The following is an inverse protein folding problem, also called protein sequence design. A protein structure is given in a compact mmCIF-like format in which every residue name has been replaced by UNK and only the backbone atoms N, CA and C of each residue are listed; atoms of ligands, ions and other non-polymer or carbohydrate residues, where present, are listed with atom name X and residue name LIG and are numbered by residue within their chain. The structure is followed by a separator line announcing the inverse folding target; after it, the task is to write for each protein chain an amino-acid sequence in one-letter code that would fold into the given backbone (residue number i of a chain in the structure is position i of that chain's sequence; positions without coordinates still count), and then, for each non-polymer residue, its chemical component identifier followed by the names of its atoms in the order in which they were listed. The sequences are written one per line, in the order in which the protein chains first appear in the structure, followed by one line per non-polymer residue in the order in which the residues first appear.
data_IF_723324658648
#
_entry.id   IF_723324658648
#
_cell.length_a   1.000
_cell.length_b   1.000
_cell.length_c   1.000
_cell.angle_alpha   90.00
_cell.angle_beta   90.00
_cell.angle_gamma   90.00
#
_symmetry.space_group_name_H-M   'P 1'
#
loop_
_entity.id
_entity.type
_entity.pdbx_description
1 polymer ?
#
# COMPACT_ATOMS: atom_id res chain seq x y z
N UNK A 1 -30.23 -12.53 -42.11
CA UNK A 1 -29.35 -11.39 -41.54
C UNK A 1 -29.08 -11.67 -39.77
N UNK A 2 -27.56 -11.83 -39.92
CA UNK A 2 -27.12 -11.80 -38.66
C UNK A 2 -26.51 -11.06 -38.21
N UNK A 3 -26.33 -9.96 -37.52
CA UNK A 3 -25.19 -8.70 -37.16
C UNK A 3 -24.46 -9.42 -36.25
N UNK A 4 -22.86 -9.77 -36.75
CA UNK A 4 -21.71 -10.34 -36.18
C UNK A 4 -21.73 -9.13 -34.91
N UNK A 5 -21.74 -9.53 -33.43
CA UNK A 5 -21.59 -8.85 -32.57
C UNK A 5 -20.22 -8.70 -32.49
N UNK A 6 -19.42 -6.77 -32.42
CA UNK A 6 -18.10 -6.89 -32.01
C UNK A 6 -18.46 -7.46 -30.60
N UNK A 7 -17.52 -8.12 -29.94
CA UNK A 7 -16.75 -8.46 -28.96
C UNK A 7 -15.75 -7.56 -28.66
N UNK A 8 -16.49 -6.40 -28.66
CA UNK A 8 -15.37 -4.97 -28.26
C UNK A 8 -15.01 -5.90 -26.99
N UNK A 9 -13.39 -5.62 -26.81
CA UNK A 9 -12.39 -5.92 -25.71
C UNK A 9 -12.55 -5.04 -25.08
N UNK A 10 -13.25 -4.95 -24.17
CA UNK A 10 -12.98 -4.69 -22.82
C UNK A 10 -12.11 -4.79 -21.94
N UNK A 11 -11.18 -3.53 -21.98
CA UNK A 11 -10.25 -3.60 -20.88
C UNK A 11 -10.34 -4.75 -19.30
N UNK A 12 -9.78 -5.49 -19.37
CA UNK A 12 -9.98 -6.45 -18.20
C UNK A 12 -9.24 -5.90 -16.67
N UNK A 13 -9.38 -6.00 -15.69
CA UNK A 13 -8.82 -5.66 -14.65
C UNK A 13 -7.20 -6.24 -14.54
N UNK A 14 -6.87 -7.40 -14.75
CA UNK A 14 -5.63 -7.82 -14.90
C UNK A 14 -4.44 -7.32 -15.84
N UNK A 15 -5.27 -6.54 -17.09
CA UNK A 15 -4.97 -5.73 -18.17
C UNK A 15 -4.32 -4.71 -18.00
N UNK A 16 -5.12 -3.98 -16.78
CA UNK A 16 -5.19 -2.36 -16.44
C UNK A 16 -4.56 -2.09 -15.42
N UNK A 17 -4.04 -3.15 -14.25
CA UNK A 17 -3.26 -3.31 -13.78
C UNK A 17 -1.68 -3.36 -13.81
N UNK A 18 -1.87 -4.91 -15.11
CA UNK A 18 -0.27 -5.04 -16.00
C UNK A 18 -0.07 -2.87 -16.54
N UNK A 19 -0.65 -2.64 -16.90
CA UNK A 19 -0.36 -1.18 -17.84
C UNK A 19 -0.34 -0.32 -16.51
N UNK A 20 -0.70 -0.60 -15.66
CA UNK A 20 -0.64 0.69 -14.38
C UNK A 20 1.28 0.57 -13.88
N UNK A 21 1.19 -1.02 -13.75
CA UNK A 21 2.81 -1.58 -12.93
C UNK A 21 3.67 -1.01 -14.17
N UNK A 22 3.43 -0.52 -14.84
CA UNK A 22 4.51 -0.22 -16.47
C UNK A 22 4.28 1.64 -16.79
N UNK A 23 3.31 2.01 -16.13
CA UNK A 23 3.14 3.35 -16.38
C UNK A 23 3.83 4.48 -15.05
N UNK A 24 4.95 5.30 -15.44
CA UNK A 24 5.67 5.66 -14.62
C UNK A 24 4.72 6.99 -13.46
N UNK A 25 4.58 6.75 -12.15
CA UNK A 25 4.24 7.75 -11.65
C UNK A 25 5.00 8.66 -11.55
N UNK A 26 4.61 10.20 -11.33
CA UNK A 26 5.12 11.28 -10.86
C UNK A 26 6.16 11.12 -10.33
N UNK A 27 7.58 11.97 -10.96
CA UNK A 27 8.64 11.47 -10.06
C UNK A 27 9.30 13.23 -9.14
N UNK A 28 8.21 14.22 -9.67
CA UNK A 28 8.28 15.19 -9.09
C UNK A 28 8.01 15.65 -7.53
N UNK A 29 7.97 16.50 -6.87
CA UNK A 29 8.04 16.54 -5.62
C UNK A 29 6.70 17.23 -5.17
N UNK A 30 5.63 16.42 -6.02
CA UNK A 30 4.43 16.46 -5.00
C UNK A 30 3.82 14.89 -5.67
N UNK A 31 4.49 14.24 -4.47
CA UNK A 31 3.75 12.93 -5.01
C UNK A 31 1.83 12.37 -5.24
N UNK A 32 1.28 13.52 -4.63
CA UNK A 32 0.34 13.54 -4.27
C UNK A 32 -0.92 13.43 -5.32
N UNK A 33 -0.23 13.88 -6.63
CA UNK A 33 -0.15 13.88 -8.18
C UNK A 33 -0.33 13.22 -9.00
N UNK A 34 -1.05 12.38 -9.39
CA UNK A 34 -0.69 11.43 -10.53
C UNK A 34 0.20 11.76 -11.65
N UNK A 35 1.20 10.83 -13.22
CA UNK A 35 1.49 11.46 -13.84
C UNK A 35 0.84 12.35 -14.59
N UNK A 36 0.98 12.33 -16.12
CA UNK A 36 -0.49 12.62 -17.45
C UNK A 36 -0.60 11.35 -17.95
N UNK A 37 0.51 10.27 -17.84
CA UNK A 37 -0.11 9.17 -18.51
C UNK A 37 -1.08 7.93 -16.99
N UNK A 38 -0.70 7.95 -15.89
CA UNK A 38 -1.42 7.78 -14.82
C UNK A 38 -2.55 8.46 -15.10
N UNK A 39 -2.87 9.65 -15.79
CA UNK A 39 -3.99 10.27 -15.14
C UNK A 39 -4.81 9.96 -16.79
N UNK A 40 -4.60 9.78 -17.48
CA UNK A 40 -4.81 9.37 -18.54
C UNK A 40 -5.69 8.15 -18.26
N UNK A 41 -4.60 7.28 -18.02
CA UNK A 41 -5.70 5.83 -17.58
C UNK A 41 -6.88 5.76 -16.61
N UNK A 42 -6.35 6.88 -15.53
CA UNK A 42 -7.73 6.86 -14.76
C UNK A 42 -8.85 7.61 -15.40
N UNK A 43 -8.68 8.54 -16.34
CA UNK A 43 -10.00 9.39 -17.20
C UNK A 43 -10.27 8.21 -18.34
N UNK A 44 -9.70 7.62 -18.55
CA UNK A 44 -10.06 6.17 -19.39
C UNK A 44 -11.06 5.40 -18.78
N UNK A 45 -10.77 4.66 -17.52
CA UNK A 45 -11.53 4.10 -16.34
C UNK A 45 -13.00 4.77 -15.76
N UNK A 46 -12.78 6.30 -15.64
CA UNK A 46 -13.98 7.15 -15.46
C UNK A 46 -14.92 7.02 -16.61
N UNK A 47 -14.60 7.31 -17.66
CA UNK A 47 -15.07 7.22 -19.00
C UNK A 47 -15.76 5.64 -19.46
N UNK A 48 -15.42 5.00 -19.03
CA UNK A 48 -15.73 3.56 -18.85
C UNK A 48 -16.58 3.29 -17.73
N UNK A 49 -16.29 3.66 -16.73
CA UNK A 49 -17.91 3.52 -15.87
C UNK A 49 -18.77 4.17 -16.22
N UNK A 50 -18.89 5.17 -16.98
CA UNK A 50 -19.72 6.45 -16.95
C UNK A 50 -20.92 5.42 -18.17
N UNK A 51 -19.88 5.05 -19.31
CA UNK A 51 -20.80 4.50 -20.34
C UNK A 51 -21.52 2.85 -20.02
N UNK A 52 -20.62 2.45 -18.93
CA UNK A 52 -20.94 1.37 -17.97
C UNK A 52 -21.31 1.44 -16.69
N UNK A 53 -22.63 1.85 -16.35
CA UNK A 53 -22.86 2.27 -15.15
C UNK A 53 -22.72 0.46 -14.21
N UNK A 54 -22.70 0.81 -13.09
CA UNK A 54 -22.85 -0.74 -12.74
C UNK A 54 -24.21 -1.23 -12.15
N UNK A 55 -24.48 -2.02 -13.30
CA UNK A 55 -25.56 -3.18 -13.12
C UNK A 55 -25.46 -3.83 -12.21
N UNK A 56 -26.44 -4.75 -11.54
CA UNK A 56 -25.91 -5.67 -10.18
C UNK A 56 -24.79 -6.36 -9.76
N UNK A 57 -24.00 -6.33 -10.98
CA UNK A 57 -22.83 -7.17 -10.86
C UNK A 57 -21.67 -6.21 -10.16
N UNK A 58 -21.74 -5.23 -10.07
CA UNK A 58 -20.78 -4.54 -9.13
C UNK A 58 -19.38 -5.26 -7.66
N UNK A 59 -20.46 -5.93 -7.50
CA UNK A 59 -20.12 -6.98 -6.55
C UNK A 59 -19.04 -7.88 -6.73
N UNK A 60 -19.43 -8.55 -8.01
CA UNK A 60 -18.24 -9.35 -9.09
C UNK A 60 -17.50 -8.61 -9.31
N UNK A 61 -17.32 -7.95 -9.92
CA UNK A 61 -16.16 -6.58 -10.53
C UNK A 61 -15.41 -6.08 -9.44
N UNK A 62 -15.86 -5.89 -8.32
CA UNK A 62 -14.57 -5.49 -7.19
C UNK A 62 -14.21 -6.64 -6.69
N UNK A 63 -15.04 -8.08 -6.59
CA UNK A 63 -14.41 -9.35 -6.33
C UNK A 63 -12.78 -9.53 -7.52
N UNK A 64 -13.49 -9.82 -8.35
CA UNK A 64 -12.22 -9.65 -9.13
C UNK A 64 -10.90 -9.15 -9.16
N UNK A 65 -11.40 -7.08 -9.23
CA UNK A 65 -9.87 -6.35 -8.90
C UNK A 65 -9.46 -6.82 -7.64
N UNK A 66 -10.28 -7.39 -6.45
CA UNK A 66 -9.63 -7.54 -4.89
C UNK A 66 -8.69 -9.03 -5.35
N UNK A 67 -8.88 -10.31 -5.94
CA UNK A 67 -8.87 -10.95 -6.40
C UNK A 67 -7.17 -11.39 -7.42
N UNK A 68 -7.56 -10.37 -8.28
CA UNK A 68 -6.15 -9.43 -9.26
C UNK A 68 -5.39 -9.12 -8.79
N UNK A 69 -5.35 -7.93 -7.29
CA UNK A 69 -4.27 -7.34 -6.57
C UNK A 69 -3.97 -8.28 -5.66
N UNK A 70 -5.21 -9.38 -5.01
CA UNK A 70 -3.98 -10.60 -3.87
C UNK A 70 -3.24 -11.05 -5.11
N UNK A 71 -3.91 -12.06 -5.57
CA UNK A 71 -2.48 -12.46 -6.67
C UNK A 71 -1.19 -11.61 -6.68
N UNK A 72 -1.12 -10.59 -7.64
CA UNK A 72 -0.29 -9.50 -7.36
C UNK A 72 0.63 -9.41 -5.85
N UNK A 73 -0.14 -8.81 -5.12
CA UNK A 73 0.31 -8.88 -3.94
C UNK A 73 0.89 -10.55 -3.29
N UNK A 74 0.61 -11.79 -3.49
CA UNK A 74 1.36 -12.71 -3.14
C UNK A 74 2.57 -12.89 -3.82
N UNK A 75 2.56 -12.65 -5.19
CA UNK A 75 3.64 -13.06 -5.87
C UNK A 75 4.59 -12.12 -5.16
N UNK A 76 5.17 -10.81 -4.29
CA UNK A 76 5.57 -9.72 -3.80
C UNK A 76 6.18 -10.22 -2.72
N UNK A 77 4.67 -11.26 -1.93
CA UNK A 77 5.45 -11.82 -0.36
C UNK A 77 6.37 -13.19 -0.68
N UNK A 78 6.09 -13.63 -1.83
CA UNK A 78 6.70 -15.61 -1.73
C UNK A 78 8.56 -15.07 -2.45
N UNK A 79 8.53 -14.08 -2.64
CA UNK A 79 10.13 -14.34 -3.14
C UNK A 79 11.61 -14.91 -2.52
N UNK A 80 11.95 -15.65 -2.10
CA UNK A 80 12.97 -16.22 -1.50
C UNK A 80 14.22 -16.37 -2.06
N UNK A 81 14.53 -15.56 -3.33
CA UNK A 81 15.21 -15.71 -4.17
C UNK A 81 16.35 -14.60 -4.62
N UNK A 82 17.24 -14.41 -4.20
CA UNK A 82 18.60 -13.88 -4.29
C UNK A 82 18.73 -13.08 -5.51
N UNK A 83 18.75 -11.12 -5.53
CA UNK A 83 18.78 -10.39 -6.16
C UNK A 83 19.75 -9.95 -7.15
N UNK A 84 19.92 -9.89 -7.84
CA UNK A 84 20.87 -8.99 -8.69
C UNK A 84 20.35 -7.61 -8.93
N UNK A 85 20.82 -6.57 -8.84
CA UNK A 85 20.60 -5.00 -8.03
C UNK A 85 20.12 -4.38 -9.09
N UNK A 86 20.04 -4.78 -10.64
CA UNK A 86 19.51 -3.46 -11.27
C UNK A 86 18.14 -4.29 -11.89
N UNK A 87 17.56 -5.58 -11.15
CA UNK A 87 16.61 -6.11 -11.41
C UNK A 87 15.74 -5.85 -10.10
N UNK A 88 16.06 -5.62 -8.95
CA UNK A 88 14.76 -5.13 -7.65
C UNK A 88 15.11 -3.29 -8.12
N UNK A 89 16.02 -2.65 -8.58
CA UNK A 89 15.31 -1.59 -9.07
C UNK A 89 14.08 -1.55 -9.97
N UNK A 90 14.14 -1.88 -10.70
CA UNK A 90 13.02 -1.64 -11.75
C UNK A 90 11.42 -2.44 -11.15
N UNK A 91 11.84 -3.32 -10.57
CA UNK A 91 10.39 -3.97 -9.48
C UNK A 91 9.74 -2.93 -9.11
N UNK A 92 10.93 -2.72 -7.99
CA UNK A 92 10.52 -1.34 -6.98
C UNK A 92 9.85 -0.34 -7.82
N UNK A 93 10.19 0.32 -8.63
CA UNK A 93 9.73 1.40 -9.67
C UNK A 93 7.94 0.91 -9.89
N UNK A 94 8.06 -0.92 -10.46
CA UNK A 94 6.99 -1.21 -10.95
C UNK A 94 5.85 -1.16 -9.94
N UNK A 95 6.33 -1.58 -8.66
CA UNK A 95 5.40 -1.37 -7.39
C UNK A 95 4.94 -0.07 -6.43
N UNK A 96 5.63 0.77 -7.14
CA UNK A 96 5.94 2.32 -6.88
C UNK A 96 4.57 2.53 -7.67
N UNK A 97 4.70 2.30 -9.19
CA UNK A 97 3.69 2.76 -9.85
C UNK A 97 2.57 2.41 -9.70
N UNK A 98 1.98 0.89 -9.48
CA UNK A 98 0.84 0.33 -9.21
C UNK A 98 0.36 0.63 -8.14
N UNK A 99 0.88 1.11 -7.15
CA UNK A 99 0.49 1.39 -5.86
C UNK A 99 0.22 2.92 -5.37
N UNK A 100 0.90 3.49 -6.60
CA UNK A 100 0.44 5.12 -6.91
C UNK A 100 -1.01 5.09 -7.34
N UNK A 101 -1.04 4.19 -8.83
CA UNK A 101 -1.85 3.99 -9.29
C UNK A 101 -3.46 3.94 -8.72
N UNK A 102 -3.03 2.66 -7.64
CA UNK A 102 -4.31 2.07 -6.75
C UNK A 102 -4.64 3.11 -5.77
N UNK A 103 -3.80 3.95 -5.25
CA UNK A 103 -4.19 4.73 -4.74
C UNK A 103 -5.09 5.85 -5.03
N UNK A 104 -4.54 6.37 -6.10
CA UNK A 104 -5.08 7.45 -7.05
C UNK A 104 -6.83 7.05 -7.24
N UNK A 105 -6.96 5.86 -8.18
CA UNK A 105 -8.15 5.64 -8.51
C UNK A 105 -9.13 4.97 -6.97
N UNK A 106 -8.37 5.03 -5.53
CA UNK A 106 -9.29 4.88 -4.84
C UNK A 106 -9.82 6.05 -3.89
N UNK A 107 -8.79 7.20 -4.24
CA UNK A 107 -9.11 8.39 -3.76
C UNK A 107 -10.33 9.07 -4.40
N UNK A 108 -10.23 9.03 -5.60
CA UNK A 108 -11.32 9.43 -6.93
C UNK A 108 -12.63 8.96 -6.65
N UNK A 109 -12.85 7.75 -5.85
CA UNK A 109 -14.04 6.92 -5.63
C UNK A 109 -14.26 6.06 -6.76
N UNK A 110 -13.36 5.48 -7.58
CA UNK A 110 -13.48 4.68 -8.67
C UNK A 110 -13.99 3.64 -8.50
N UNK A 111 -13.15 2.86 -7.19
CA UNK A 111 -12.79 1.75 -6.56
C UNK A 111 -12.39 1.50 -5.10
N UNK A 112 -13.08 1.09 -4.57
CA UNK A 112 -12.77 1.22 -3.32
C UNK A 112 -11.67 -0.30 -1.99
N UNK A 113 -10.68 0.56 -2.51
CA UNK A 113 -9.73 -0.23 -1.78
C UNK A 113 -8.97 -0.06 -1.05
N UNK A 114 -9.35 0.54 0.04
CA UNK A 114 -8.69 1.53 1.11
C UNK A 114 -8.25 0.39 2.22
N UNK A 115 -9.40 -1.19 2.18
CA UNK A 115 -8.14 -1.85 3.02
C UNK A 115 -7.15 -3.00 2.69
N UNK A 116 -6.62 -2.07 1.05
CA UNK A 116 -5.16 -2.63 0.08
C UNK A 116 -4.18 -1.82 0.68
N UNK A 117 -4.74 -0.42 1.18
CA UNK A 117 -4.01 0.72 1.50
C UNK A 117 -3.63 0.62 2.93
N UNK A 118 -4.24 -0.02 3.92
CA UNK A 118 -4.43 -0.01 5.31
C UNK A 118 -3.62 -1.58 5.43
N UNK A 119 -3.49 -2.59 4.57
CA UNK A 119 -3.08 -3.70 4.76
C UNK A 119 -1.26 -3.31 4.31
N UNK A 120 -1.23 -2.98 3.37
CA UNK A 120 0.31 -2.43 2.69
C UNK A 120 0.86 -1.53 4.19
N UNK A 121 0.27 -0.72 4.82
CA UNK A 121 0.55 0.13 5.83
C UNK A 121 1.50 -1.26 6.75
N UNK A 122 0.56 -2.01 7.48
CA UNK A 122 0.73 -3.02 8.07
C UNK A 122 1.70 -3.80 8.26
N UNK A 123 1.83 -4.27 6.91
CA UNK A 123 2.99 -4.70 6.36
C UNK A 123 4.34 -4.72 6.29
N UNK A 124 4.16 -3.02 5.88
CA UNK A 124 5.63 -2.24 6.17
C UNK A 124 5.93 -1.54 7.58
N UNK A 125 4.85 -1.64 8.47
CA UNK A 125 5.23 -0.81 9.60
C UNK A 125 5.02 -1.20 10.44
N UNK A 126 4.49 -2.72 10.16
CA UNK A 126 4.49 -3.46 11.96
C UNK A 126 5.03 -4.85 12.20
N UNK A 127 5.32 -5.55 10.41
CA UNK A 127 6.13 -6.46 10.56
C UNK A 127 7.15 -6.40 11.04
N UNK A 128 7.69 -5.35 11.68
CA UNK A 128 9.39 -5.20 12.31
C UNK A 128 8.94 -5.06 13.96
N UNK A 129 8.18 -5.65 14.59
CA UNK A 129 7.92 -5.90 15.85
C UNK A 129 9.06 -6.83 16.51
N UNK A 130 8.70 -8.28 15.78
CA UNK A 130 9.63 -9.19 15.83
C UNK A 130 11.11 -8.60 15.59
N UNK A 131 11.88 -7.82 14.78
CA UNK A 131 13.24 -8.49 14.81
C UNK A 131 14.27 -7.13 15.02
N UNK A 132 13.40 -5.83 15.84
CA UNK A 132 14.69 -5.11 16.35
C UNK A 132 14.61 -4.41 17.40
N UNK A 133 13.72 -4.78 18.50
CA UNK A 133 13.88 -4.59 19.93
C UNK A 133 15.48 -4.86 21.16
N UNK A 134 16.43 -5.70 20.09
CA UNK A 134 17.09 -6.65 20.87
C UNK A 134 18.73 -5.89 20.65
N UNK A 135 18.79 -4.70 19.73
CA UNK A 135 20.26 -4.65 18.90
C UNK A 135 20.96 -3.34 19.47
N UNK A 136 20.20 -2.35 20.45
CA UNK A 136 20.65 -1.30 20.55
C UNK A 136 21.41 -1.48 22.28
N UNK A 137 21.32 -2.20 22.81
CA UNK A 137 21.55 -2.74 24.12
C UNK A 137 23.26 -3.41 24.36
N UNK A 138 23.96 -3.77 23.54
CA UNK A 138 25.27 -4.25 23.30
C UNK A 138 26.24 -3.80 22.30
N UNK A 139 26.46 -2.69 22.12
CA UNK A 139 27.77 -2.54 21.63
C UNK A 139 28.61 -1.51 22.21
N UNK A 140 29.21 -1.92 23.29
CA UNK A 140 30.46 -1.03 24.16
C UNK A 140 31.15 -2.88 24.26
N UNK A 141 32.67 -2.85 24.05
CA UNK A 141 33.29 -3.70 24.25
C UNK A 141 33.26 -5.12 23.13
N UNK A 142 34.03 -4.81 21.99
CA UNK A 142 35.24 -5.61 21.74
C UNK A 142 35.99 -5.72 20.27
N UNK A 143 36.81 -4.83 20.27
CA UNK A 143 38.28 -4.92 19.07
C UNK A 143 38.49 -6.72 18.88
N UNK A 144 38.59 -6.45 17.46
CA UNK A 144 39.34 -8.42 17.10
C UNK A 144 38.58 -8.75 16.11
N UNK A 145 39.55 -9.26 14.82
CA UNK A 145 39.61 -9.78 13.95
C UNK A 145 38.30 -10.13 12.66
N UNK A 146 38.52 -9.16 11.70
CA UNK A 146 37.90 -10.07 11.09
C UNK A 146 37.42 -11.35 10.20
N UNK A 147 35.88 -11.01 9.99
CA UNK A 147 34.83 -11.69 8.62
C UNK A 147 34.46 -11.16 8.73
N UNK A 148 34.31 -10.12 7.35
CA UNK A 148 32.93 -9.09 7.26
C UNK A 148 31.75 -10.20 6.93
N UNK A 149 31.04 -10.36 7.60
CA UNK A 149 29.91 -10.48 7.19
C UNK A 149 29.19 -9.80 6.49
N UNK A 150 28.73 -10.33 5.02
CA UNK A 150 27.92 -8.95 4.00
C UNK A 150 26.25 -8.34 4.16
N UNK A 151 26.63 -7.15 3.92
CA UNK A 151 25.57 -6.08 4.31
C UNK A 151 23.80 -6.97 4.04
N UNK A 152 23.12 -7.28 5.08
CA UNK A 152 21.99 -8.12 4.84
C UNK A 152 21.43 -7.67 3.69
N UNK A 153 21.73 -8.72 2.76
CA UNK A 153 21.52 -8.59 1.15
C UNK A 153 19.94 -8.78 0.51
N UNK A 154 18.82 -9.55 1.14
CA UNK A 154 17.73 -9.93 0.46
C UNK A 154 16.50 -9.33 1.20
N UNK A 155 16.16 -9.53 2.88
CA UNK A 155 14.84 -8.88 3.38
C UNK A 155 15.06 -7.83 3.45
N UNK A 156 16.18 -6.61 3.50
CA UNK A 156 16.05 -5.23 3.43
C UNK A 156 15.46 -4.34 2.02
N UNK A 157 16.09 -4.93 1.37
CA UNK A 157 15.38 -4.50 0.32
C UNK A 157 13.93 -4.51 -0.36
N UNK A 158 13.78 -5.23 0.15
CA UNK A 158 12.31 -6.04 0.22
C UNK A 158 11.32 -4.92 1.10
N UNK A 159 12.19 -4.55 2.29
CA UNK A 159 11.01 -3.71 3.47
C UNK A 159 11.37 -2.41 2.38
N UNK A 160 12.47 -2.07 1.84
CA UNK A 160 12.69 -0.37 1.21
C UNK A 160 11.44 -0.75 0.10
N UNK A 161 10.67 -1.58 -0.13
CA UNK A 161 9.91 -1.46 -1.86
C UNK A 161 8.78 -1.29 -0.53
N UNK A 162 8.23 -2.52 0.27
CA UNK A 162 7.05 -2.24 1.48
C UNK A 162 7.23 -0.58 1.71
N UNK A 163 8.44 -0.11 2.66
CA UNK A 163 8.27 1.61 3.04
C UNK A 163 7.61 2.56 1.98
N UNK A 164 8.42 2.27 0.66
CA UNK A 164 8.30 2.77 -0.15
C UNK A 164 6.45 3.21 -0.66
N UNK A 165 5.75 1.41 -1.27
CA UNK A 165 4.56 1.24 -1.26
C UNK A 165 3.62 1.90 0.27
N UNK A 166 4.04 1.81 1.08
CA UNK A 166 3.08 2.39 2.41
C UNK A 166 3.11 3.89 2.33
N UNK A 167 4.10 4.52 1.96
CA UNK A 167 4.73 5.60 1.67
C UNK A 167 3.65 6.44 0.84
N UNK A 168 3.78 5.63 -0.25
CA UNK A 168 2.80 6.25 -1.34
C UNK A 168 1.16 6.29 -0.80
N UNK A 169 0.57 5.49 -0.28
CA UNK A 169 -0.62 5.21 0.08
C UNK A 169 -0.79 6.52 0.66
N UNK A 170 0.27 6.36 2.07
CA UNK A 170 -0.36 8.01 2.96
C UNK A 170 -0.06 9.72 2.56
N UNK A 171 0.79 9.22 1.15
CA UNK A 171 1.10 10.48 0.52
C UNK A 171 -0.38 10.73 -0.28
N UNK A 172 -0.97 10.04 -0.74
CA UNK A 172 -1.82 10.02 -1.96
C UNK A 172 -3.50 10.41 -1.23
N UNK A 173 -3.38 9.08 0.20
CA UNK A 173 -4.62 8.58 0.44
C UNK A 173 -4.94 9.10 2.07
N UNK A 174 -3.57 9.53 2.44
CA UNK A 174 -3.28 9.66 3.94
C UNK A 174 -4.67 10.60 5.03
N UNK A 175 -4.86 11.75 4.34
CA UNK A 175 -6.31 12.36 4.92
C UNK A 175 -7.29 11.41 5.00
N UNK A 176 -7.72 10.54 3.52
CA UNK A 176 -8.98 10.38 3.04
C UNK A 176 -9.11 8.96 4.01
N UNK A 177 -7.88 7.96 3.95
CA UNK A 177 -7.70 6.83 4.91
C UNK A 177 -8.10 7.12 6.20
N UNK A 178 -7.51 8.04 6.75
CA UNK A 178 -7.77 8.67 8.48
C UNK A 178 -9.52 9.10 8.57
N UNK A 179 -10.05 9.60 7.94
CA UNK A 179 -11.62 9.89 7.33
C UNK A 179 -12.28 8.87 6.94
N UNK A 180 -12.15 7.93 6.30
CA UNK A 180 -12.97 7.03 5.94
C UNK A 180 -13.05 5.45 7.36
N UNK A 181 -11.83 5.68 7.64
CA UNK A 181 -11.29 4.08 8.66
C UNK A 181 -10.66 4.29 10.10
N UNK A 182 -10.66 5.59 9.98
CA UNK A 182 -10.81 5.86 11.67
C UNK A 182 -11.74 5.11 12.40
N UNK A 183 -11.60 4.53 13.70
CA UNK A 183 -12.53 4.88 14.85
C UNK A 183 -13.36 5.71 15.45
N UNK A 184 -14.30 5.28 14.56
CA UNK A 184 -15.44 6.75 15.34
C UNK A 184 -15.74 5.95 16.76
N UNK A 185 -14.89 6.77 17.63
CA UNK A 185 -15.82 6.78 19.44
C UNK A 185 -17.04 7.04 19.33
N UNK A 186 -17.67 6.40 19.17
CA UNK A 186 -19.41 6.41 19.31
C UNK A 186 -19.62 5.42 20.82
N UNK A 187 -19.08 5.34 21.80
CA UNK A 187 -19.44 5.36 22.88
C UNK A 187 -20.77 6.37 23.55
N UNK A 188 -22.28 6.25 23.24
CA UNK A 188 -23.17 6.23 23.95
C UNK A 188 -23.26 5.76 25.54
N UNK A 189 -22.01 6.53 26.75
CA UNK A 189 -22.28 5.98 27.58
C UNK A 189 -23.88 5.35 28.10
N UNK A 190 -24.26 4.30 27.96
CA UNK A 190 -25.35 3.34 28.06
C UNK A 190 -25.40 2.04 27.24
N UNK A 191 -25.20 0.95 27.85
CA UNK A 191 -25.92 -0.05 27.50
C UNK A 191 -25.20 -0.95 26.32
N UNK A 192 -23.80 -1.32 26.51
CA UNK A 192 -23.63 -2.50 25.69
C UNK A 192 -23.20 -3.97 26.18
N UNK A 193 -23.98 -4.59 26.28
CA UNK A 193 -24.04 -6.29 26.47
C UNK A 193 -23.76 -7.26 25.19
N UNK A 194 -22.86 -7.36 24.79
CA UNK A 194 -22.14 -7.90 23.41
C UNK A 194 -20.55 -8.27 23.39
N UNK A 195 -20.11 -9.56 23.03
CA UNK A 195 -19.48 -10.03 23.79
C UNK A 195 -18.08 -9.73 23.08
N UNK A 196 -17.07 -9.80 24.02
CA UNK A 196 -15.61 -9.90 23.65
C UNK A 196 -15.17 -10.26 22.28
N UNK A 197 -14.64 -9.75 21.22
CA UNK A 197 -14.23 -10.28 19.76
C UNK A 197 -13.26 -11.24 20.33
N UNK A 198 -13.03 -12.20 20.59
CA UNK A 198 -11.88 -13.28 20.39
C UNK A 198 -12.72 -13.72 18.99
N UNK A 199 -11.68 -13.89 17.98
CA UNK A 199 -11.16 -14.78 17.24
C UNK A 199 -12.80 -15.60 16.60
N UNK A 200 -13.19 -15.53 16.02
CA UNK A 200 -14.22 -16.86 14.88
C UNK A 200 -14.24 -16.28 13.31
N UNK A 201 -13.62 -16.86 12.46
CA UNK A 201 -13.63 -16.78 11.26
C UNK A 201 -15.21 -17.00 10.59
N UNK A 202 -15.45 -15.99 9.19
CA UNK A 202 -16.39 -16.38 8.35
C UNK A 202 -18.08 -15.89 8.99
N UNK A 203 -18.29 -14.71 8.95
CA UNK A 203 -19.47 -13.72 8.73
C UNK A 203 -18.92 -12.38 8.23
N UNK A 204 -19.13 -11.55 7.37
CA UNK A 204 -19.00 -10.15 7.21
C UNK A 204 -17.83 -9.36 8.02
N UNK A 205 -17.05 -9.65 7.31
CA UNK A 205 -15.65 -8.98 7.77
C UNK A 205 -15.61 -7.48 8.22
N UNK A 206 -16.26 -6.87 8.94
CA UNK A 206 -16.11 -5.40 9.12
C UNK A 206 -14.69 -4.82 8.37
N UNK A 207 -14.92 -3.53 7.72
CA UNK A 207 -13.67 -3.08 7.02
C UNK A 207 -13.06 -2.88 8.12
N UNK A 208 -11.97 -2.83 7.68
CA UNK A 208 -10.21 -3.30 8.87
C UNK A 208 -10.40 -1.42 9.43
N UNK A 209 -10.96 -0.73 10.82
CA UNK A 209 -10.44 0.33 11.23
C UNK A 209 -9.31 0.80 12.19
N UNK A 210 -9.06 1.67 11.98
CA UNK A 210 -7.36 2.32 12.54
C UNK A 210 -7.98 3.07 13.86
N UNK A 211 -7.02 2.87 14.77
CA UNK A 211 -7.28 3.15 16.33
C UNK A 211 -5.94 4.54 15.92
N UNK A 212 -7.00 5.46 16.68
CA UNK A 212 -5.65 6.58 16.80
C UNK A 212 -3.87 6.25 17.03
N UNK A 213 -4.22 5.45 18.25
CA UNK A 213 -2.73 4.64 18.85
C UNK A 213 -1.95 4.04 17.66
N UNK A 214 -2.86 2.92 17.08
CA UNK A 214 -2.29 2.50 15.54
C UNK A 214 -1.57 3.77 14.26
N UNK A 215 -2.59 4.74 13.81
CA UNK A 215 -1.94 5.94 13.36
C UNK A 215 -0.81 6.55 13.83
N UNK A 216 -0.61 6.72 15.21
CA UNK A 216 0.42 7.35 15.63
C UNK A 216 1.12 6.78 15.51
N UNK A 217 1.80 5.26 15.78
CA UNK A 217 2.62 4.74 16.10
C UNK A 217 2.86 4.46 14.00
N UNK A 218 2.10 4.25 13.34
CA UNK A 218 2.42 4.50 11.36
C UNK A 218 3.27 5.91 11.42
N UNK A 219 2.80 6.64 12.18
CA UNK A 219 3.88 8.01 12.20
C UNK A 219 4.64 7.99 12.74
N UNK A 220 4.92 7.52 13.58
CA UNK A 220 6.05 7.40 14.49
C UNK A 220 7.22 6.38 13.44
N UNK A 221 6.57 5.24 13.18
CA UNK A 221 7.63 4.42 12.28
C UNK A 221 8.40 4.79 11.11
N UNK A 222 7.09 5.83 10.10
CA UNK A 222 7.78 6.42 9.44
C UNK A 222 8.74 7.53 9.51
N UNK A 223 8.93 8.51 10.18
CA UNK A 223 9.92 9.31 11.22
C UNK A 223 11.11 8.61 11.37
N UNK A 224 11.13 7.72 12.24
CA UNK A 224 12.19 6.70 12.60
C UNK A 224 12.73 6.35 11.26
N UNK A 225 12.03 5.39 10.01
CA UNK A 225 12.43 4.72 9.05
C UNK A 225 12.77 6.24 7.81
N UNK A 226 12.60 7.19 8.28
CA UNK A 226 13.09 8.32 7.53
C UNK A 226 14.68 8.76 7.54
N UNK A 227 14.95 8.62 8.81
CA UNK A 227 16.47 8.55 9.34
C UNK A 227 17.10 7.35 9.21
N UNK A 228 16.72 6.12 9.16
CA UNK A 228 17.22 4.73 8.33
C UNK A 228 18.62 4.63 7.74
N UNK A 229 19.61 4.79 7.79
CA UNK A 229 20.92 4.80 6.73
C UNK A 229 21.12 3.85 5.97
N UNK A 230 20.11 2.43 6.24
CA UNK A 230 20.41 1.29 4.73
C UNK A 230 19.31 1.93 4.47
N UNK A 231 18.29 2.40 3.99
CA UNK A 231 17.36 3.07 3.33
C UNK A 231 17.85 3.55 1.94
N UNK A 232 17.52 3.79 0.96
CA UNK A 232 17.59 4.77 0.10
C UNK A 232 16.90 6.08 0.30
N UNK A 233 17.72 7.19 -0.21
CA UNK A 233 17.17 8.14 -0.23
C UNK A 233 16.03 8.52 -0.53
N UNK A 234 15.35 8.70 -1.55
CA UNK A 234 14.00 8.30 -2.06
C UNK A 234 13.42 7.82 -1.53
N UNK A 235 13.34 6.60 -0.96
CA UNK A 235 12.47 6.43 0.34
C UNK A 235 12.28 6.53 1.66
N UNK A 236 13.61 7.48 2.35
CA UNK A 236 13.45 7.78 3.08
C UNK A 236 12.51 9.44 3.12
N UNK A 237 13.18 10.31 1.96
CA UNK A 237 12.15 11.21 1.65
C UNK A 237 10.96 11.04 1.66
N UNK A 238 10.28 10.03 1.16
CA UNK A 238 9.29 9.22 1.01
C UNK A 238 8.77 9.49 2.20
N UNK A 239 8.70 8.35 2.93
CA UNK A 239 9.11 8.17 4.40
C UNK A 239 8.70 9.60 5.27
N UNK A 240 9.41 10.41 5.61
CA UNK A 240 9.55 11.77 6.02
C UNK A 240 8.29 12.55 5.41
N UNK A 241 7.97 12.94 4.89
CA UNK A 241 6.89 13.30 3.68
C UNK A 241 5.19 12.47 4.38
N UNK A 242 5.38 11.16 4.22
CA UNK A 242 4.47 10.71 4.59
C UNK A 242 3.76 10.67 5.96
N UNK A 243 5.20 10.81 6.37
CA UNK A 243 4.57 10.98 8.34
C UNK A 243 3.95 12.37 8.57
N UNK A 244 4.54 13.40 7.09
CA UNK A 244 4.01 14.85 7.32
C UNK A 244 2.65 14.87 7.11
N UNK A 245 2.22 14.34 6.33
CA UNK A 245 0.95 14.15 5.48
C UNK A 245 -0.15 13.67 6.94
N UNK A 246 0.23 12.51 7.25
CA UNK A 246 -0.56 11.57 8.18
C UNK A 246 -0.75 12.51 9.43
N UNK A 247 0.15 13.12 9.50
CA UNK A 247 0.19 14.24 11.17
C UNK A 247 -0.84 15.50 10.73
N UNK A 248 -1.37 15.91 9.92
CA UNK A 248 -1.96 16.85 10.46
C UNK A 248 -4.04 16.51 10.17
N UNK A 249 -4.17 15.10 10.37
CA UNK A 249 -5.37 15.11 10.55
C UNK A 249 -5.45 13.87 11.91
N UNK A 250 -4.33 14.33 12.89
CA UNK A 250 -4.22 13.73 14.18
C UNK A 250 -4.09 14.92 15.31
#
# INVERSE_FOLDING_TARGET
MQSPFESENQPTWPSILTIAKHTPRTSTPKPDLPSAEQQTLIDSLRSLRLTNPPASNSESEQSDLKAAIADILSEYEDEDESPTSTSTKLEKEQWENLHAFLAFITKERIVRLEDVGIHTLRVALERGEHHHYHHHRYHHQQQGTGVGVPPGTGKRKKMAVFVSCAAIWALVMGEELWERRHETEEFPVGLSLSPSHRESGAAGAAAPTVSKSRWQMWIDRFQFLSLADDLDIKTRELAAEAAAVMRRVT
#
